data_IF_725264278335
#
_entry.id   IF_725264278335
#
_cell.length_a   1.000
_cell.length_b   1.000
_cell.length_c   1.000
_cell.angle_alpha   90.00
_cell.angle_beta   90.00
_cell.angle_gamma   90.00
#
_symmetry.space_group_name_H-M   'P 1'
#
loop_
_entity.id
_entity.type
_entity.pdbx_description
1 polymer ?
#
# COMPACT_ATOMS: atom_id res chain seq x y z
N UNK A 1 -8.48 -0.97 -4.48
CA UNK A 1 -9.27 0.20 -4.19
C UNK A 1 -8.79 1.84 -4.08
N UNK A 2 -9.19 2.85 -4.09
CA UNK A 2 -8.14 4.00 -4.10
C UNK A 2 -8.57 4.69 -5.16
N UNK A 3 -8.20 3.84 -6.68
CA UNK A 3 -8.14 5.03 -7.89
C UNK A 3 -9.47 5.23 -8.04
N UNK A 4 -10.33 5.73 -7.29
CA UNK A 4 -11.57 6.74 -7.27
C UNK A 4 -11.63 7.73 -7.06
N UNK A 5 -12.24 8.85 -7.29
CA UNK A 5 -12.26 9.99 -6.23
C UNK A 5 -13.18 9.82 -5.13
N UNK A 6 -14.47 8.75 -5.23
CA UNK A 6 -14.81 8.57 -3.94
C UNK A 6 -14.29 7.53 -2.75
N UNK A 7 -13.20 7.22 -3.17
CA UNK A 7 -13.03 6.41 -2.30
C UNK A 7 -11.31 6.44 -2.20
N UNK A 8 -10.92 8.09 -2.83
CA UNK A 8 -8.97 7.83 -2.83
C UNK A 8 -8.30 8.54 -1.69
N UNK A 9 -9.02 7.61 -0.39
CA UNK A 9 -7.75 8.25 1.01
C UNK A 9 -9.05 7.49 1.91
N UNK A 10 -7.58 7.21 3.04
CA UNK A 10 -8.13 6.50 4.31
C UNK A 10 -9.23 7.40 4.57
N UNK A 11 -9.05 8.48 4.85
CA UNK A 11 -10.00 9.73 5.62
C UNK A 11 -11.35 9.65 5.13
N UNK A 12 -11.41 9.42 3.83
CA UNK A 12 -12.72 8.97 3.19
C UNK A 12 -13.39 7.46 3.52
N UNK A 13 -12.89 6.50 3.15
CA UNK A 13 -13.14 4.96 3.74
C UNK A 13 -13.54 5.19 5.27
N UNK A 14 -12.79 5.81 6.43
CA UNK A 14 -13.04 6.39 8.06
C UNK A 14 -14.24 7.02 7.45
N UNK A 15 -14.67 7.93 7.16
CA UNK A 15 -16.07 8.58 6.89
C UNK A 15 -16.83 7.88 6.59
N UNK A 16 -16.93 6.62 5.80
CA UNK A 16 -18.04 5.47 5.73
C UNK A 16 -17.50 4.31 6.95
N UNK A 17 -16.56 4.17 7.59
CA UNK A 17 -16.70 3.14 8.89
C UNK A 17 -17.20 3.93 9.66
N UNK A 18 -17.01 5.21 10.31
CA UNK A 18 -17.75 6.19 11.31
C UNK A 18 -19.36 5.89 11.22
N UNK A 19 -19.48 6.41 9.86
CA UNK A 19 -20.94 5.96 9.61
C UNK A 19 -21.72 4.52 9.98
N UNK A 20 -21.24 3.65 9.43
CA UNK A 20 -21.58 2.29 9.01
C UNK A 20 -21.54 2.12 11.15
N UNK A 21 -20.34 2.40 11.47
CA UNK A 21 -20.18 1.95 13.33
C UNK A 21 -20.17 0.24 13.37
N UNK A 22 -19.49 -0.52 12.19
CA UNK A 22 -19.58 -1.94 12.43
C UNK A 22 -18.96 -2.41 12.02
N UNK A 23 -17.94 -3.72 13.00
CA UNK A 23 -16.85 -3.95 13.77
C UNK A 23 -16.19 -4.78 12.36
N UNK A 24 -17.14 -5.52 11.41
CA UNK A 24 -17.28 -6.04 9.90
C UNK A 24 -16.46 -5.00 8.87
N UNK A 25 -16.91 -3.61 8.70
CA UNK A 25 -16.40 -2.96 8.10
C UNK A 25 -15.05 -2.34 8.15
N UNK A 26 -13.80 -2.73 7.54
CA UNK A 26 -12.29 -2.67 7.68
C UNK A 26 -11.78 -1.84 6.36
N UNK A 27 -10.79 -1.34 6.89
CA UNK A 27 -9.81 -1.06 5.85
C UNK A 27 -8.86 -1.65 5.07
N UNK A 28 -8.57 -1.56 3.39
CA UNK A 28 -7.43 -2.31 2.71
C UNK A 28 -6.89 -0.87 2.03
N UNK A 29 -6.02 -0.38 3.08
CA UNK A 29 -5.14 0.77 2.18
C UNK A 29 -4.07 -0.01 0.93
N UNK A 30 -4.32 0.48 0.01
CA UNK A 30 -3.32 0.48 -1.35
C UNK A 30 -2.21 2.06 -1.27
N UNK A 31 -1.36 1.88 -1.04
CA UNK A 31 -0.11 2.33 -0.91
C UNK A 31 0.62 3.01 -1.97
N UNK A 32 -0.07 2.36 -3.28
CA UNK A 32 0.27 2.83 -4.58
C UNK A 32 -0.87 4.18 -4.86
N UNK A 33 -2.68 3.35 -4.62
CA UNK A 33 -3.19 4.29 -5.42
C UNK A 33 -3.26 5.37 -4.21
N UNK A 34 -3.19 5.30 -2.92
CA UNK A 34 -3.40 6.40 -2.03
C UNK A 34 -1.89 7.56 -2.56
N UNK A 35 -0.94 7.20 -3.06
CA UNK A 35 0.42 8.08 -3.47
C UNK A 35 0.12 9.05 -4.61
N UNK A 36 -1.03 8.34 -5.59
CA UNK A 36 -1.14 8.58 -6.89
C UNK A 36 -2.05 9.93 -6.99
N UNK A 37 -2.46 10.32 -5.38
CA UNK A 37 -3.19 11.71 -5.43
C UNK A 37 -2.61 12.62 -4.73
N UNK A 38 -3.15 14.13 -4.19
CA UNK A 38 -2.69 15.07 -3.32
C UNK A 38 -3.14 14.56 -1.77
N UNK A 39 -2.59 13.22 -1.61
CA UNK A 39 -3.13 12.81 -0.22
C UNK A 39 -1.40 13.14 0.55
N UNK A 40 -1.83 13.63 1.88
CA UNK A 40 -0.57 13.51 2.54
C UNK A 40 -0.55 11.65 3.43
N UNK A 41 -0.01 11.36 2.76
CA UNK A 41 -0.04 9.61 3.12
C UNK A 41 0.34 8.82 4.08
N UNK A 42 1.04 9.62 4.48
CA UNK A 42 1.78 9.51 6.02
C UNK A 42 1.15 9.98 6.71
N UNK A 43 0.21 10.87 7.02
CA UNK A 43 -1.30 11.37 7.91
C UNK A 43 -2.40 10.03 7.63
N UNK A 44 -2.49 9.83 6.36
CA UNK A 44 -3.18 8.93 5.98
C UNK A 44 -3.41 7.66 6.51
N UNK A 45 -1.56 6.70 6.86
CA UNK A 45 -1.81 5.63 7.02
C UNK A 45 -1.94 5.72 8.58
N UNK A 46 -1.12 6.33 9.34
CA UNK A 46 -1.36 7.15 10.44
C UNK A 46 -2.61 7.54 11.27
N UNK A 47 -3.95 7.87 10.49
CA UNK A 47 -5.35 8.07 10.81
C UNK A 47 -6.09 6.66 11.02
N UNK A 48 -5.64 5.74 9.55
CA UNK A 48 -6.09 4.33 9.80
C UNK A 48 -5.72 3.79 10.95
N UNK A 49 -4.70 3.76 11.27
CA UNK A 49 -4.69 3.02 12.25
C UNK A 49 -6.01 2.21 13.08
N UNK A 50 -6.08 1.32 13.61
CA UNK A 50 -6.98 0.45 14.33
C UNK A 50 -8.27 0.34 13.09
N UNK A 51 -8.19 0.54 12.17
CA UNK A 51 -9.01 -0.03 10.75
C UNK A 51 -8.40 -0.80 9.95
N UNK A 52 -6.71 -0.58 9.76
CA UNK A 52 -6.20 -1.18 8.90
C UNK A 52 -5.87 -2.75 8.59
N UNK A 53 -6.40 -3.73 8.21
CA UNK A 53 -6.56 -5.35 8.16
C UNK A 53 -5.56 -5.74 7.30
N UNK A 54 -5.55 -4.92 6.22
CA UNK A 54 -4.04 -5.90 5.34
C UNK A 54 -3.80 -4.36 4.50
N UNK A 55 -2.64 -4.62 3.58
CA UNK A 55 -2.13 -3.71 2.79
C UNK A 55 -1.69 -4.00 1.48
N UNK A 56 -2.16 -3.37 0.07
CA UNK A 56 -1.67 -3.77 -1.13
C UNK A 56 -0.38 -2.87 -1.25
N UNK A 57 0.82 -3.77 -2.10
CA UNK A 57 1.84 -2.93 -2.22
C UNK A 57 2.27 -2.99 -3.75
N UNK A 58 1.87 -2.02 -4.33
CA UNK A 58 2.43 -1.43 -5.71
C UNK A 58 2.84 -0.30 -6.11
N UNK A 59 3.48 0.08 -7.19
CA UNK A 59 3.49 1.37 -7.30
C UNK A 59 2.98 2.16 -8.39
N UNK A 60 3.00 3.38 -8.24
CA UNK A 60 1.75 3.85 -8.94
C UNK A 60 2.58 5.81 -9.69
N UNK A 61 1.73 6.18 -10.54
CA UNK A 61 1.79 7.42 -11.11
C UNK A 61 0.89 8.53 -10.84
N UNK A 62 0.58 9.52 -11.16
CA UNK A 62 -0.70 10.69 -10.91
C UNK A 62 -1.13 10.15 -11.92
N UNK A 63 -2.33 9.74 -12.27
CA UNK A 63 -3.63 9.12 -13.04
C UNK A 63 -3.16 7.93 -14.00
N UNK A 64 -1.82 7.31 -13.03
CA UNK A 64 -1.90 5.63 -13.43
C UNK A 64 -1.85 4.35 -12.32
N UNK A 65 -2.80 3.74 -12.40
CA UNK A 65 -2.72 2.89 -10.86
C UNK A 65 -2.19 2.06 -11.53
N UNK A 66 -1.80 1.43 -12.45
CA UNK A 66 -1.90 -0.15 -12.92
C UNK A 66 -0.39 -0.19 -13.87
N UNK A 67 0.47 -1.15 -13.85
CA UNK A 67 1.41 -1.92 -14.25
C UNK A 67 2.41 -0.89 -14.43
N UNK A 68 2.60 0.06 -13.56
CA UNK A 68 4.00 0.91 -13.17
C UNK A 68 4.92 -0.13 -12.44
N UNK A 69 5.74 -0.54 -12.93
CA UNK A 69 7.22 -0.94 -12.39
C UNK A 69 7.71 -0.44 -11.03
N UNK A 70 7.43 -1.32 -9.75
CA UNK A 70 8.34 -1.05 -8.59
C UNK A 70 9.78 -0.47 -8.91
N UNK A 71 9.38 0.90 -8.16
CA UNK A 71 10.71 1.91 -7.99
C UNK A 71 10.55 3.33 -9.46
N UNK A 72 9.62 2.47 -10.09
CA UNK A 72 9.59 3.99 -11.17
C UNK A 72 8.05 5.21 -11.21
N UNK A 73 7.64 4.80 -10.02
CA UNK A 73 6.49 5.72 -9.36
C UNK A 73 6.81 6.25 -8.66
N UNK A 74 5.84 6.92 -7.86
CA UNK A 74 5.80 7.84 -7.04
C UNK A 74 5.43 7.48 -5.52
N UNK A 75 5.82 6.30 -5.41
CA UNK A 75 5.45 5.65 -3.71
C UNK A 75 6.52 5.59 -3.14
N UNK A 76 6.68 6.17 -2.19
CA UNK A 76 7.61 6.42 -1.02
C UNK A 76 7.44 5.00 0.19
N UNK A 77 8.00 3.60 -0.79
CA UNK A 77 7.77 2.90 0.37
C UNK A 77 8.36 2.18 1.47
N UNK A 78 9.13 2.91 1.23
CA UNK A 78 10.39 2.84 3.05
C UNK A 78 9.63 3.66 4.08
N UNK A 79 9.30 5.09 4.09
CA UNK A 79 8.71 5.87 4.75
C UNK A 79 7.09 5.43 5.46
N UNK A 80 6.20 4.75 4.00
CA UNK A 80 4.90 4.50 3.94
C UNK A 80 5.43 3.13 5.01
N UNK A 81 6.04 1.58 5.00
CA UNK A 81 6.42 0.82 6.04
C UNK A 81 7.24 1.51 7.46
N UNK A 82 7.70 2.17 7.46
CA UNK A 82 8.03 2.96 8.68
C UNK A 82 6.73 3.63 9.41
N UNK A 83 6.39 3.86 8.71
CA UNK A 83 4.81 4.78 8.88
C UNK A 83 3.81 3.49 10.07
N UNK A 84 3.64 3.00 9.30
CA UNK A 84 3.00 1.56 9.39
C UNK A 84 3.67 0.86 11.02
N UNK A 85 4.77 0.17 10.81
CA UNK A 85 5.65 -0.04 11.57
C UNK A 85 5.31 0.62 12.90
N UNK A 86 5.37 2.34 12.81
CA UNK A 86 5.16 2.99 13.95
C UNK A 86 4.55 3.09 14.53
N UNK A 87 3.19 2.36 13.44
CA UNK A 87 1.82 2.67 14.28
C UNK A 87 1.31 1.40 14.70
N UNK A 88 2.03 0.27 15.01
CA UNK A 88 1.65 -0.63 15.05
C UNK A 88 1.19 -2.14 14.67
N UNK A 89 1.49 -1.97 13.21
CA UNK A 89 0.24 -2.60 12.26
C UNK A 89 1.28 -3.96 12.32
N UNK A 90 0.54 -5.33 12.57
CA UNK A 90 1.18 -6.58 12.40
C UNK A 90 0.54 -7.60 11.07
N UNK A 91 -0.35 -6.59 10.14
CA UNK A 91 -1.08 -7.18 9.57
C UNK A 91 -0.43 -7.51 8.35
N UNK A 92 -1.06 -8.81 7.28
CA UNK A 92 -0.09 -8.97 6.12
C UNK A 92 0.19 -7.76 4.88
N UNK A 93 0.93 -7.79 4.34
CA UNK A 93 1.25 -6.96 2.90
C UNK A 93 0.63 -8.45 1.87
N UNK A 94 0.01 -7.36 0.37
CA UNK A 94 0.30 -8.03 -0.30
C UNK A 94 0.48 -7.43 -1.71
N UNK A 95 1.64 -7.90 -2.61
CA UNK A 95 2.74 -7.38 -3.43
C UNK A 95 1.21 -7.61 -4.60
N UNK A 96 0.88 -6.32 -5.01
CA UNK A 96 -0.07 -6.30 -6.44
C UNK A 96 0.97 -6.13 -7.89
N UNK A 97 0.58 -6.56 -8.55
CA UNK A 97 1.12 -6.85 -10.27
C UNK A 97 0.61 -7.99 -10.92
N UNK A 98 0.96 -7.44 -12.00
CA UNK A 98 0.11 -7.90 -13.42
C UNK A 98 1.08 -8.84 -14.21
N UNK A 99 1.99 -9.52 -13.88
CA UNK A 99 3.14 -10.26 -14.72
C UNK A 99 2.78 -11.38 -15.91
N UNK A 100 1.08 -11.85 -15.54
CA UNK A 100 0.38 -13.13 -16.54
C UNK A 100 0.45 -12.72 -17.97
N UNK A 101 1.34 -11.67 -18.39
CA UNK A 101 1.66 -11.56 -19.78
C UNK A 101 3.21 -11.51 -20.11
N UNK A 102 3.89 -11.23 -18.93
CA UNK A 102 5.37 -11.44 -19.43
C UNK A 102 5.67 -12.99 -19.75
N UNK A 103 7.04 -13.22 -20.48
CA UNK A 103 7.32 -13.72 -21.10
C UNK A 103 7.92 -14.90 -20.17
N UNK A 104 8.58 -14.23 -18.69
CA UNK A 104 8.61 -15.12 -17.44
C UNK A 104 8.12 -14.31 -16.26
N UNK A 105 6.56 -14.78 -15.91
CA UNK A 105 5.93 -14.23 -15.08
C UNK A 105 6.69 -14.40 -13.37
N UNK A 106 7.11 -15.88 -13.35
CA UNK A 106 7.88 -15.68 -11.85
C UNK A 106 9.04 -15.49 -11.91
N UNK A 107 9.75 -14.94 -12.60
CA UNK A 107 10.84 -14.37 -12.33
C UNK A 107 10.54 -12.82 -12.32
N UNK A 108 9.73 -12.05 -12.46
CA UNK A 108 9.40 -11.06 -12.69
C UNK A 108 8.56 -11.45 -11.32
N UNK A 109 7.61 -12.05 -10.70
CA UNK A 109 7.36 -12.22 -9.09
C UNK A 109 8.73 -11.97 -8.14
N UNK A 110 9.55 -12.69 -8.12
CA UNK A 110 10.72 -13.21 -7.48
C UNK A 110 11.73 -12.14 -7.57
N UNK A 111 11.64 -10.98 -8.35
CA UNK A 111 12.72 -9.70 -8.64
C UNK A 111 11.44 -8.51 -7.83
N UNK A 112 9.87 -9.10 -7.92
CA UNK A 112 8.95 -7.87 -7.18
C UNK A 112 9.70 -8.15 -5.77
N UNK A 113 8.90 -9.02 -5.26
CA UNK A 113 9.42 -9.72 -4.35
C UNK A 113 10.12 -9.20 -3.22
N UNK A 114 11.68 -9.31 -4.27
CA UNK A 114 13.00 -9.20 -3.41
C UNK A 114 13.21 -7.74 -3.17
N UNK A 115 12.79 -6.99 -4.20
CA UNK A 115 12.71 -5.35 -4.16
C UNK A 115 11.87 -4.97 -3.11
N UNK A 116 10.49 -5.71 -2.87
CA UNK A 116 9.95 -5.30 -2.10
C UNK A 116 10.47 -5.64 -0.27
N UNK A 117 11.42 -6.39 -0.54
CA UNK A 117 11.57 -7.08 1.07
C UNK A 117 13.10 -6.21 1.15
N UNK A 118 13.62 -5.58 0.56
CA UNK A 118 14.65 -5.02 0.77
C UNK A 118 14.06 -3.87 1.11
N UNK A 119 13.30 -3.05 0.69
CA UNK A 119 12.38 -1.73 1.47
C UNK A 119 12.16 -1.75 2.68
N UNK A 120 11.21 -2.90 3.01
CA UNK A 120 10.83 -3.45 4.69
C UNK A 120 12.07 -3.57 5.38
N UNK A 121 12.95 -4.20 5.08
CA UNK A 121 14.20 -4.50 5.66
C UNK A 121 15.11 -2.91 6.28
N UNK A 122 15.22 -1.80 4.99
CA UNK A 122 15.28 -0.86 5.50
C UNK A 122 14.45 0.00 6.18
N UNK A 123 13.48 -0.29 6.23
CA UNK A 123 12.51 0.52 7.11
C UNK A 123 11.82 -0.26 8.53
N UNK A 124 12.97 -1.34 8.51
CA UNK A 124 13.24 -2.13 9.67
C UNK A 124 12.12 -3.18 10.00
N UNK A 125 11.04 -3.18 9.42
CA UNK A 125 10.14 -4.51 9.30
C UNK A 125 10.67 -5.72 9.69
N UNK A 126 11.89 -6.01 8.87
CA UNK A 126 12.41 -7.46 8.93
C UNK A 126 14.00 -6.85 9.40
N UNK A 127 14.48 -8.47 10.16
CA UNK A 127 16.04 -8.38 10.43
C UNK A 127 16.69 -8.76 9.18
N UNK A 128 17.48 -7.79 8.98
CA UNK A 128 19.26 -8.10 8.26
C UNK A 128 19.34 -9.87 8.25
N UNK A 129 18.69 -10.71 7.20
CA UNK A 129 19.10 -11.77 7.15
C UNK A 129 20.75 -11.98 6.74
#
# INVERSE_FOLDING_TARGET
IMDYPLMNSISKALGYAHYLNNPWFQLYPDIGNLSAWDNDVQMELKAGSGHIVAVHVKDTKPGVFKNVPFGEGVVDFERCFETLKQTGYCGPYLIEMWSETSADPLAEVAKARDWVKARMARAGLMEAA
#
